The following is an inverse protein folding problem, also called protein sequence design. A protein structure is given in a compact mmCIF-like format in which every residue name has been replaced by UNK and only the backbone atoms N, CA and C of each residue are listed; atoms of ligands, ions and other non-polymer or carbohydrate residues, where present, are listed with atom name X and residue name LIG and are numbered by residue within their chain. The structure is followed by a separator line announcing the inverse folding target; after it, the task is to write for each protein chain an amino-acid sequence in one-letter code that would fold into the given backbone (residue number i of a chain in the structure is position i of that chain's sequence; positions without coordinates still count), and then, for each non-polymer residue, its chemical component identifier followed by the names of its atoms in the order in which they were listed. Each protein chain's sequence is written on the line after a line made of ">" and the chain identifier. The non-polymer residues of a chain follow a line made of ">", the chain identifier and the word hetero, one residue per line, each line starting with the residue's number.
data_IF_365342576927
#
_entry.id   IF_365342576927
#
_cell.length_a   1.000
_cell.length_b   1.000
_cell.length_c   1.000
_cell.angle_alpha   90.00
_cell.angle_beta   90.00
_cell.angle_gamma   90.00
#
_symmetry.space_group_name_H-M   'P 1'
#
loop_
_entity.id
_entity.type
_entity.pdbx_description
1 polymer ?
#
# COMPACT_ATOMS: atom_id res chain seq x y z
N UNK A 1 17.27 3.60 11.87
CA UNK A 1 16.26 2.59 11.10
C UNK A 1 16.23 2.40 10.00
N UNK A 2 16.60 1.62 8.86
CA UNK A 2 16.52 1.44 7.47
C UNK A 2 14.84 2.13 7.20
N UNK A 3 14.28 2.64 6.95
CA UNK A 3 13.15 2.94 6.38
C UNK A 3 12.71 2.62 4.79
N UNK A 4 11.44 2.61 5.03
CA UNK A 4 10.83 2.39 3.34
C UNK A 4 10.93 4.02 2.65
N UNK A 5 11.72 3.81 1.77
CA UNK A 5 11.84 4.84 0.73
C UNK A 5 10.74 4.76 -0.51
N UNK A 6 9.61 5.78 0.10
CA UNK A 6 8.81 5.99 -1.44
C UNK A 6 9.66 6.53 -3.02
N UNK A 7 9.36 5.85 -3.89
CA UNK A 7 9.20 6.25 -5.39
C UNK A 7 8.19 7.44 -5.45
N UNK A 8 8.48 8.61 -5.12
CA UNK A 8 7.74 9.05 -6.28
C UNK A 8 7.66 9.26 -7.61
N UNK A 9 8.70 8.75 -7.74
CA UNK A 9 8.95 8.64 -9.79
C UNK A 9 7.51 7.59 -9.89
N UNK A 10 7.56 6.36 -9.34
CA UNK A 10 6.74 5.18 -9.95
C UNK A 10 5.45 5.63 -9.03
N UNK A 11 4.84 7.01 -8.66
CA UNK A 11 3.87 6.86 -7.89
C UNK A 11 3.00 7.17 -9.67
N UNK A 12 1.91 6.33 -10.02
CA UNK A 12 1.23 6.47 -11.26
C UNK A 12 -0.11 6.52 -10.49
N UNK A 13 -0.40 8.03 -11.34
CA UNK A 13 -2.13 8.36 -10.48
C UNK A 13 -2.76 7.94 -11.78
N UNK A 14 -3.48 7.18 -11.87
CA UNK A 14 -4.72 6.90 -12.79
C UNK A 14 -5.57 7.38 -12.33
N UNK A 15 -6.31 8.41 -12.82
CA UNK A 15 -7.42 9.18 -12.64
C UNK A 15 -8.33 9.16 -13.69
N UNK A 16 -9.12 7.98 -14.18
CA UNK A 16 -10.18 7.35 -15.01
C UNK A 16 -11.51 8.34 -14.31
N UNK A 17 -12.49 8.38 -15.45
CA UNK A 17 -13.67 8.55 -14.84
C UNK A 17 -14.34 7.89 -14.13
N UNK A 18 -14.17 6.74 -14.44
CA UNK A 18 -14.96 5.78 -13.57
C UNK A 18 -14.49 5.15 -12.62
N UNK A 19 -13.39 6.02 -11.80
CA UNK A 19 -13.13 5.39 -10.64
C UNK A 19 -11.29 5.87 -11.01
N UNK A 20 -11.04 6.59 -9.79
CA UNK A 20 -8.91 6.94 -9.24
C UNK A 20 -8.26 5.42 -8.75
N UNK A 21 -7.47 4.96 -9.92
CA UNK A 21 -7.03 4.45 -9.36
C UNK A 21 -5.61 4.91 -9.20
N UNK A 22 -4.77 4.90 -7.92
CA UNK A 22 -3.69 5.18 -7.37
C UNK A 22 -2.65 4.10 -6.99
N UNK A 23 -1.60 3.95 -8.12
CA UNK A 23 -0.37 2.89 -7.76
C UNK A 23 0.89 3.82 -7.18
N UNK A 24 0.95 3.24 -5.67
CA UNK A 24 2.84 3.76 -5.09
C UNK A 24 3.59 2.89 -5.29
N UNK A 25 4.50 2.59 -5.77
CA UNK A 25 5.96 2.07 -5.44
C UNK A 25 6.78 2.54 -4.79
N UNK A 26 7.59 1.53 -3.45
CA UNK A 26 7.92 2.38 -2.63
C UNK A 26 9.26 0.78 -2.46
N UNK A 27 10.74 1.06 -2.26
CA UNK A 27 11.36 0.35 -1.77
C UNK A 27 12.51 0.25 -0.62
N UNK A 28 13.19 -0.97 -0.59
CA UNK A 28 13.57 -0.66 1.09
C UNK A 28 14.54 -1.85 1.19
N UNK A 29 15.57 -1.92 2.17
CA UNK A 29 16.28 -2.77 2.04
C UNK A 29 15.31 -3.48 4.20
N UNK A 30 14.33 -3.48 4.00
CA UNK A 30 13.32 -4.08 5.25
C UNK A 30 12.98 -5.68 5.04
N UNK A 31 12.77 -6.10 6.46
CA UNK A 31 11.98 -7.31 6.73
C UNK A 31 10.46 -6.97 6.15
N UNK A 32 10.03 -8.12 4.76
CA UNK A 32 8.48 -8.27 4.76
C UNK A 32 7.74 -8.16 6.17
N UNK A 33 8.55 -8.77 7.19
CA UNK A 33 7.80 -8.96 8.58
C UNK A 33 7.43 -7.59 9.05
N UNK A 34 8.18 -6.96 9.23
CA UNK A 34 8.81 -5.83 10.14
C UNK A 34 7.73 -4.50 9.28
N UNK A 35 7.64 -5.07 7.82
CA UNK A 35 6.57 -4.10 6.87
C UNK A 35 5.08 -3.89 7.60
N UNK A 36 5.06 -5.65 7.17
CA UNK A 36 3.58 -6.18 7.88
C UNK A 36 3.38 -5.31 9.05
N UNK A 37 4.00 -5.77 10.14
CA UNK A 37 3.89 -5.48 11.76
C UNK A 37 3.83 -3.93 11.76
N UNK A 38 4.90 -3.06 10.94
CA UNK A 38 4.29 -1.18 10.85
C UNK A 38 3.44 -0.76 9.95
N UNK A 39 2.64 -1.54 9.08
CA UNK A 39 1.25 -0.98 8.23
C UNK A 39 0.10 -1.54 9.24
N UNK A 40 -0.09 -2.84 9.31
CA UNK A 40 -1.40 -3.28 10.23
C UNK A 40 -1.02 -2.90 11.51
N UNK A 41 -0.27 -1.73 12.19
CA UNK A 41 -0.04 -0.76 13.35
C UNK A 41 -0.29 0.17 13.19
N UNK A 42 -0.11 1.00 12.44
CA UNK A 42 -0.25 2.35 11.95
C UNK A 42 -1.20 2.65 11.38
N UNK A 43 -1.71 1.72 10.06
CA UNK A 43 -3.01 1.97 9.18
C UNK A 43 -4.34 1.96 10.19
N UNK A 44 -4.64 1.41 11.22
CA UNK A 44 -6.03 1.57 12.33
C UNK A 44 -5.77 2.70 12.90
N UNK A 45 -4.80 3.57 12.87
CA UNK A 45 -4.74 4.54 13.92
C UNK A 45 -5.41 6.04 13.38
N UNK A 46 -5.34 5.76 11.55
CA UNK A 46 -5.82 6.86 10.80
C UNK A 46 -6.91 5.74 9.85
N UNK A 47 -7.72 5.30 10.53
CA UNK A 47 -8.90 4.62 10.23
C UNK A 47 -8.77 3.49 8.96
N UNK A 48 -7.77 2.95 8.59
CA UNK A 48 -8.28 1.99 8.04
C UNK A 48 -8.16 0.71 8.36
N UNK A 49 -9.22 -0.23 7.98
CA UNK A 49 -9.53 -1.61 8.75
C UNK A 49 -8.71 -2.45 7.99
N UNK A 50 -8.38 -3.32 9.00
CA UNK A 50 -7.28 -4.45 8.17
C UNK A 50 -8.43 -5.50 7.68
N UNK A 51 -8.64 -5.38 6.42
CA UNK A 51 -9.40 -6.66 6.08
C UNK A 51 -9.04 -7.81 6.33
N UNK A 52 -7.45 -7.79 5.54
CA UNK A 52 -6.96 -9.35 5.23
C UNK A 52 -5.50 -8.83 5.02
N UNK A 53 -4.29 -9.55 6.10
CA UNK A 53 -3.48 -9.43 5.94
C UNK A 53 -2.37 -7.84 5.67
N UNK A 54 -2.55 -7.70 4.24
CA UNK A 54 -2.14 -6.86 3.85
C UNK A 54 -3.01 -5.75 3.09
N UNK A 55 -4.32 -6.08 3.22
CA UNK A 55 -5.27 -5.55 2.66
C UNK A 55 -6.07 -4.64 3.67
N UNK A 56 -6.48 -3.59 3.49
CA UNK A 56 -7.41 -2.90 4.12
C UNK A 56 -8.39 -2.17 3.35
N UNK A 57 -9.48 -1.78 4.21
CA UNK A 57 -10.42 -0.85 3.81
C UNK A 57 -10.93 0.44 4.54
N UNK A 58 -11.41 1.63 4.18
CA UNK A 58 -11.98 2.98 4.48
C UNK A 58 -12.70 3.57 3.57
N UNK A 59 -13.96 3.76 4.37
CA UNK A 59 -14.63 5.03 3.90
C UNK A 59 -15.18 4.26 2.74
N UNK A 60 -15.38 3.53 1.91
CA UNK A 60 -15.37 2.95 0.71
C UNK A 60 -14.01 3.01 -0.77
N UNK A 61 -13.19 2.66 0.37
CA UNK A 61 -11.91 2.25 -0.53
C UNK A 61 -11.39 1.37 -0.21
N UNK A 62 -10.66 0.73 -1.10
CA UNK A 62 -9.83 -0.90 -0.55
C UNK A 62 -8.37 -0.31 -1.09
N UNK A 63 -7.42 -0.96 -0.04
CA UNK A 63 -5.74 -0.72 -0.16
C UNK A 63 -5.49 -1.76 -0.29
N UNK A 64 -4.81 -2.48 -1.17
CA UNK A 64 -4.08 -3.55 -1.08
C UNK A 64 -2.19 -3.17 -1.21
N UNK A 65 -1.43 -3.69 -0.16
CA UNK A 65 -0.45 -4.18 -0.03
C UNK A 65 0.49 -4.78 -0.77
N UNK A 66 0.83 -4.99 -1.83
CA UNK A 66 1.63 -6.49 -2.15
C UNK A 66 3.24 -5.84 -2.06
N UNK A 67 3.76 -7.59 -1.54
CA UNK A 67 5.05 -7.36 -1.01
C UNK A 67 6.13 -8.15 -2.28
N UNK A 68 6.68 -7.81 -2.74
CA UNK A 68 7.69 -8.79 -3.85
C UNK A 68 9.21 -8.24 -3.25
N UNK A 69 10.02 -9.41 -3.20
CA UNK A 69 11.40 -9.53 -2.86
C UNK A 69 12.37 -9.44 -3.78
N UNK A 70 13.06 -8.29 -4.66
CA UNK A 70 13.57 -8.10 -5.63
C UNK A 70 15.23 -7.88 -5.68
N UNK A 71 16.22 -8.34 -6.52
CA UNK A 71 17.42 -7.97 -6.04
C UNK A 71 18.27 -7.31 -4.73
N UNK A 72 17.80 -7.97 -3.72
CA UNK A 72 18.12 -7.64 -2.39
C UNK A 72 17.05 -6.24 -1.43
N UNK A 73 16.43 -5.61 -2.16
CA UNK A 73 15.17 -4.63 -1.10
C UNK A 73 13.91 -5.81 -1.75
N UNK A 74 13.52 -5.21 -1.05
CA UNK A 74 11.72 -5.42 -0.57
C UNK A 74 10.91 -3.66 -1.39
N UNK A 75 10.68 -4.83 -2.26
CA UNK A 75 9.69 -3.75 -3.17
C UNK A 75 7.83 -4.13 -2.84
N UNK A 76 7.55 -2.98 -2.16
CA UNK A 76 5.90 -2.54 -1.85
C UNK A 76 5.46 -1.87 -3.01
N UNK A 77 4.46 -2.58 -3.13
CA UNK A 77 3.63 -1.96 -4.01
C UNK A 77 1.94 -1.41 -3.29
N UNK A 78 1.95 -0.24 -3.25
CA UNK A 78 0.29 -0.01 -2.79
C UNK A 78 -0.59 0.28 -4.29
N UNK A 79 -1.91 -0.26 -4.11
CA UNK A 79 -3.15 -0.38 -5.16
C UNK A 79 -3.91 0.10 -4.28
N UNK A 80 -4.39 1.05 -4.52
CA UNK A 80 -5.45 2.42 -3.87
C UNK A 80 -6.87 2.35 -4.70
N UNK A 81 -7.74 1.60 -4.72
CA UNK A 81 -9.28 1.34 -5.69
C UNK A 81 -10.37 1.47 -4.77
N UNK A 82 -10.42 2.43 -5.50
CA UNK A 82 -12.42 2.66 -4.57
C UNK A 82 -13.07 1.43 -4.54
N UNK A 83 -13.78 1.29 -3.48
CA UNK A 83 -14.95 0.09 -3.24
C UNK A 83 -16.13 1.11 -3.92
N UNK A 84 -16.61 0.69 -5.14
CA UNK A 84 -17.72 1.32 -5.51
C UNK A 84 -19.23 0.46 -4.88
N UNK A 85 -19.36 1.10 -4.02
CA UNK A 85 -20.73 0.37 -3.58
C UNK A 85 -22.08 1.62 -4.47
N UNK A 86 -22.32 0.37 -5.47
CA UNK A 86 -23.23 0.99 -5.94
C UNK A 86 -24.58 1.32 -5.78
#
# INVERSE_FOLDING_TARGET
>A
MAGLTEDTAATLDFDKPDGRLVEVFAYGEVGRDDVVEFYITVMPEFGWQLANDLVFSRDGEMLRIHLSAEDRLLLVRFVLSPHSSQ
#
